data_IF_135114616996
#
_entry.id   IF_135114616996
#
_cell.length_a   1.000
_cell.length_b   1.000
_cell.length_c   1.000
_cell.angle_alpha   90.00
_cell.angle_beta   90.00
_cell.angle_gamma   90.00
#
_symmetry.space_group_name_H-M   'P 1'
#
loop_
_entity.id
_entity.type
_entity.pdbx_description
1 polymer ?
#
# COMPACT_ATOMS: atom_id res chain seq x y z
N UNK A 1 -10.41 -1.79 2.15
CA UNK A 1 -10.73 -0.54 1.10
C UNK A 1 -9.37 0.20 0.41
N UNK A 2 -8.34 0.07 0.96
CA UNK A 2 -7.33 0.44 -0.49
C UNK A 2 -7.41 0.02 -1.15
N UNK A 3 -7.59 -1.46 -1.81
CA UNK A 3 -8.11 -2.07 -2.86
C UNK A 3 -9.47 -2.18 -3.53
N UNK A 4 -10.30 -1.67 -3.06
CA UNK A 4 -11.17 -1.55 -3.30
C UNK A 4 -12.11 -0.75 -4.69
N UNK A 5 -10.97 0.75 -5.13
CA UNK A 5 -11.34 1.42 -5.85
C UNK A 5 -10.40 0.55 -7.13
N UNK A 6 -9.03 0.00 -6.77
CA UNK A 6 -8.05 -0.55 -8.42
C UNK A 6 -9.03 -2.10 -8.58
N UNK A 7 -9.66 -2.12 -8.10
CA UNK A 7 -10.55 -3.75 -8.16
C UNK A 7 -11.71 -3.13 -9.07
N UNK A 8 -12.04 -1.94 -9.59
CA UNK A 8 -13.24 -1.31 -10.24
C UNK A 8 -12.84 -0.34 -11.00
N UNK A 9 -11.20 0.31 -10.94
CA UNK A 9 -11.15 1.17 -11.51
C UNK A 9 -11.53 1.59 -13.09
N UNK A 10 -11.21 0.37 -13.99
CA UNK A 10 -11.76 -0.09 -15.20
C UNK A 10 -13.07 0.25 -15.63
N UNK A 11 -14.09 -0.09 -14.71
CA UNK A 11 -15.56 0.25 -15.12
C UNK A 11 -15.63 1.32 -15.27
N UNK A 12 -15.40 1.91 -13.82
CA UNK A 12 -15.77 3.35 -13.35
C UNK A 12 -15.19 4.25 -14.15
N UNK A 13 -13.77 4.16 -14.76
CA UNK A 13 -13.24 4.82 -15.38
C UNK A 13 -14.21 4.85 -17.15
N UNK A 14 -14.25 3.66 -17.89
CA UNK A 14 -15.25 3.59 -18.63
C UNK A 14 -16.30 4.59 -18.54
N UNK A 15 -17.40 3.68 -17.71
CA UNK A 15 -18.34 4.82 -16.96
C UNK A 15 -18.47 6.06 -16.75
N UNK A 16 -17.86 6.88 -16.80
CA UNK A 16 -17.37 8.26 -16.11
C UNK A 16 -16.57 8.85 -17.39
N UNK A 17 -16.19 8.37 -18.45
CA UNK A 17 -15.72 8.91 -19.43
C UNK A 17 -14.13 9.52 -18.66
N UNK A 18 -13.44 8.87 -17.73
CA UNK A 18 -12.07 9.56 -16.91
C UNK A 18 -11.60 9.37 -17.95
N UNK A 19 -10.24 10.41 -17.79
CA UNK A 19 -8.73 10.22 -18.43
C UNK A 19 -8.12 9.75 -17.60
N UNK A 20 -7.21 8.95 -17.58
CA UNK A 20 -6.32 8.09 -16.89
C UNK A 20 -5.54 8.52 -15.75
N UNK A 21 -5.24 10.20 -16.02
CA UNK A 21 -4.98 11.14 -15.06
C UNK A 21 -6.26 11.12 -13.86
N UNK A 22 -6.80 11.62 -14.14
CA UNK A 22 -8.51 11.27 -13.46
C UNK A 22 -8.80 10.20 -12.97
N UNK A 23 -8.76 9.43 -12.92
CA UNK A 23 -9.29 7.59 -13.03
C UNK A 23 -7.72 7.29 -11.38
N UNK A 24 -6.05 7.88 -11.74
CA UNK A 24 -5.33 7.48 -11.05
C UNK A 24 -5.18 8.61 -9.67
N UNK A 25 -5.46 9.85 -10.07
CA UNK A 25 -5.94 10.92 -8.84
C UNK A 25 -7.16 10.70 -7.83
N UNK A 26 -7.66 9.44 -7.92
CA UNK A 26 -8.74 8.84 -6.92
C UNK A 26 -7.80 7.81 -5.98
N UNK A 27 -7.06 7.30 -6.44
CA UNK A 27 -6.06 6.46 -6.11
C UNK A 27 -4.95 7.06 -5.14
N UNK A 28 -4.43 8.17 -5.76
CA UNK A 28 -3.99 9.12 -5.15
C UNK A 28 -4.51 9.87 -3.82
N UNK A 29 -5.52 10.04 -3.51
CA UNK A 29 -6.93 11.01 -2.91
C UNK A 29 -7.05 9.65 -1.75
N UNK A 30 -6.38 8.91 -1.99
CA UNK A 30 -6.80 7.34 -1.27
C UNK A 30 -5.60 7.63 -0.09
N UNK A 31 -4.39 7.44 -0.93
CA UNK A 31 -2.81 7.35 -0.25
C UNK A 31 -2.62 9.11 0.38
N UNK A 32 -3.29 9.98 -0.27
CA UNK A 32 -3.08 11.43 0.70
C UNK A 32 -3.74 11.33 1.94
N UNK A 33 -5.33 10.66 1.87
CA UNK A 33 -5.88 10.81 3.00
C UNK A 33 -5.48 9.97 4.03
N UNK A 34 -4.74 8.95 3.52
CA UNK A 34 -3.66 7.68 4.55
C UNK A 34 -2.58 8.73 5.23
N UNK A 35 -1.71 9.41 4.65
CA UNK A 35 -0.35 9.86 4.85
C UNK A 35 -1.13 10.86 5.90
N UNK A 36 -1.32 11.69 5.85
CA UNK A 36 -2.43 13.31 6.48
C UNK A 36 -2.96 12.44 7.75
N UNK A 37 -4.23 11.58 7.59
CA UNK A 37 -5.00 11.04 9.00
C UNK A 37 -3.81 10.47 9.62
N UNK A 38 -2.95 9.37 9.20
CA UNK A 38 -1.68 8.72 9.96
C UNK A 38 -1.23 9.54 10.96
N UNK A 39 -0.99 10.87 11.15
CA UNK A 39 -0.25 12.19 11.64
C UNK A 39 -1.19 12.55 12.63
N UNK A 40 -2.28 12.59 11.75
CA UNK A 40 -3.45 13.52 12.94
C UNK A 40 -4.03 12.90 14.20
N UNK A 41 -3.78 11.15 13.48
CA UNK A 41 -4.53 10.07 14.41
C UNK A 41 -3.38 9.57 15.49
N UNK A 42 -2.20 9.56 14.75
CA UNK A 42 -1.50 9.18 15.54
C UNK A 42 -0.92 10.45 17.12
N UNK A 43 -1.42 11.75 16.86
CA UNK A 43 -1.31 12.08 17.81
C UNK A 43 -2.20 12.82 18.90
N UNK A 44 -3.72 12.24 18.44
CA UNK A 44 -4.95 11.87 18.50
C UNK A 44 -5.08 10.78 20.00
N UNK A 45 -3.74 9.76 19.10
CA UNK A 45 -4.13 8.18 20.20
C UNK A 45 -3.17 8.64 21.84
N UNK A 46 -2.23 9.75 21.48
CA UNK A 46 -1.65 10.07 22.66
C UNK A 46 -2.99 10.58 23.49
N UNK A 47 -3.77 11.04 23.36
CA UNK A 47 -5.03 11.91 24.05
C UNK A 47 -6.15 11.19 24.20
N UNK A 48 -6.85 10.26 23.60
CA UNK A 48 -7.24 9.92 23.68
C UNK A 48 -7.65 8.61 23.61
N UNK A 49 -8.66 7.67 24.39
CA UNK A 49 -8.71 6.29 24.37
C UNK A 49 -8.54 5.53 23.06
N UNK A 50 -7.63 4.84 22.89
CA UNK A 50 -7.17 3.76 21.49
C UNK A 50 -8.71 2.73 21.36
N UNK A 51 -9.37 2.66 22.66
CA UNK A 51 -10.61 1.68 21.69
C UNK A 51 -11.67 2.18 21.29
N UNK A 52 -11.72 3.91 22.01
CA UNK A 52 -12.87 5.10 21.20
C UNK A 52 -12.55 5.20 19.86
N UNK A 53 -10.71 5.77 19.73
CA UNK A 53 -10.26 6.22 18.11
C UNK A 53 -10.74 4.70 17.85
N UNK A 54 -10.43 3.86 17.98
CA UNK A 54 -10.73 2.47 16.76
C UNK A 54 -12.42 2.36 16.52
N UNK A 55 -13.09 2.32 17.68
CA UNK A 55 -14.54 2.52 17.31
C UNK A 55 -15.08 3.53 16.49
N UNK A 56 -14.92 4.33 16.54
CA UNK A 56 -14.73 5.51 15.67
C UNK A 56 -15.04 6.09 14.26
N UNK A 57 -13.68 5.55 14.22
CA UNK A 57 -12.97 4.89 12.74
C UNK A 57 -13.00 3.91 11.86
N UNK A 58 -13.61 2.93 12.76
CA UNK A 58 -14.18 1.68 12.27
C UNK A 58 -15.88 1.94 11.88
N UNK A 59 -16.04 2.87 12.71
CA UNK A 59 -17.70 3.47 12.57
C UNK A 59 -18.19 4.27 11.09
N UNK A 60 -16.80 5.15 11.37
CA UNK A 60 -16.96 6.27 10.36
C UNK A 60 -16.36 5.67 8.63
N UNK A 61 -15.40 4.56 8.85
CA UNK A 61 -14.81 3.81 7.62
C UNK A 61 -16.27 2.75 7.00
N UNK A 62 -16.93 2.19 7.94
CA UNK A 62 -17.93 1.48 7.59
C UNK A 62 -19.06 2.60 6.62
N UNK A 63 -19.40 3.52 7.90
CA UNK A 63 -20.28 4.59 7.17
C UNK A 63 -20.26 4.99 5.91
N UNK A 64 -18.64 5.58 5.51
CA UNK A 64 -18.50 5.93 4.39
C UNK A 64 -17.94 4.86 3.05
N UNK A 65 -17.60 3.52 3.19
CA UNK A 65 -17.84 2.30 2.43
C UNK A 65 -19.28 2.28 1.81
N UNK A 66 -20.39 2.57 2.51
CA UNK A 66 -21.36 2.32 2.41
C UNK A 66 -21.73 3.64 1.52
N UNK A 67 -21.51 4.66 1.99
CA UNK A 67 -21.40 6.01 0.59
C UNK A 67 -20.89 5.93 -0.31
N UNK A 68 -20.10 5.28 -0.14
CA UNK A 68 -19.03 5.58 -1.67
C UNK A 68 -20.61 4.70 -2.90
N UNK A 69 -20.77 3.48 -3.32
CA UNK A 69 -21.57 3.07 -4.27
C UNK A 69 -22.87 4.01 -4.26
N UNK A 70 -23.41 4.42 -3.44
CA UNK A 70 -24.48 5.52 -3.12
C UNK A 70 -24.11 6.98 -4.47
N UNK A 71 -23.45 6.91 -3.64
CA UNK A 71 -22.41 9.08 -4.16
C UNK A 71 -21.79 8.85 -4.95
N UNK A 72 -20.97 8.05 -5.24
CA UNK A 72 -20.07 8.32 -6.32
C UNK A 72 -20.59 7.56 -7.92
N UNK A 73 -20.76 9.35 -8.37
CA UNK A 73 -21.34 9.39 -9.13
C UNK A 73 -20.24 10.38 -10.57
N UNK A 74 -18.97 10.43 -10.34
CA UNK A 74 -18.25 10.81 -11.03
C UNK A 74 -16.83 11.65 -10.72
N UNK A 75 -15.92 11.74 -11.33
CA UNK A 75 -14.19 12.20 -10.19
C UNK A 75 -14.62 12.74 -8.91
N UNK A 76 -14.87 13.70 -8.99
CA UNK A 76 -14.59 14.82 -7.89
C UNK A 76 -15.44 14.19 -6.54
N UNK A 77 -16.82 13.18 -6.80
CA UNK A 77 -17.45 12.95 -5.74
C UNK A 77 -16.68 11.29 -5.63
N UNK A 78 -16.34 10.48 -6.26
CA UNK A 78 -15.60 9.34 -5.68
C UNK A 78 -13.48 9.96 -5.25
N UNK A 79 -13.65 10.83 -5.66
CA UNK A 79 -11.86 11.64 -4.90
C UNK A 79 -12.29 11.56 -3.44
N UNK A 80 -13.15 12.77 -3.45
CA UNK A 80 -13.66 13.31 -1.86
C UNK A 80 -14.05 11.69 -1.15
N UNK A 81 -15.05 10.82 -2.06
CA UNK A 81 -15.22 9.85 -1.01
C UNK A 81 -14.35 8.76 -0.65
N UNK A 82 -13.26 8.82 -1.67
CA UNK A 82 -11.99 7.40 -1.46
C UNK A 82 -11.31 8.08 -0.08
N UNK A 83 -10.58 9.57 -0.66
CA UNK A 83 -10.13 10.29 0.10
C UNK A 83 -10.84 10.17 1.81
N UNK A 84 -12.20 10.41 1.97
CA UNK A 84 -12.36 10.20 3.31
C UNK A 84 -12.32 9.09 3.78
N UNK A 85 -13.05 7.76 3.11
CA UNK A 85 -12.25 6.55 3.33
C UNK A 85 -11.10 6.37 3.96
N UNK A 86 -9.86 6.74 3.52
CA UNK A 86 -8.70 6.60 3.54
C UNK A 86 -8.27 7.14 5.16
N UNK A 87 -8.81 8.31 5.18
CA UNK A 87 -9.08 9.52 6.50
C UNK A 87 -9.42 8.62 7.94
N UNK A 88 -11.03 7.58 7.38
CA UNK A 88 -11.56 6.72 8.39
C UNK A 88 -10.83 5.88 8.82
N UNK A 89 -10.33 5.29 7.78
CA UNK A 89 -9.61 3.73 8.06
C UNK A 89 -8.38 4.19 8.85
N UNK A 90 -7.35 5.28 8.73
CA UNK A 90 -6.43 5.84 9.82
C UNK A 90 -6.50 5.34 10.85
N UNK A 91 -7.92 5.51 11.17
CA UNK A 91 -7.72 5.31 13.01
C UNK A 91 -7.81 3.74 13.04
N UNK A 92 -7.79 3.11 12.50
CA UNK A 92 -7.51 1.95 13.06
C UNK A 92 -6.39 1.12 13.52
N UNK A 93 -5.68 1.68 12.32
CA UNK A 93 -4.08 0.99 12.11
C UNK A 93 -3.11 1.25 13.80
N UNK A 94 -3.07 2.54 13.73
CA UNK A 94 -2.06 2.80 15.13
C UNK A 94 -2.93 2.75 16.50
N UNK A 95 -3.86 2.70 16.59
CA UNK A 95 -4.79 2.33 17.74
C UNK A 95 -5.30 0.77 18.19
N UNK A 96 -5.00 0.16 16.70
CA UNK A 96 -4.88 -1.83 16.54
C UNK A 96 -3.52 -1.91 17.64
N UNK A 97 -2.99 -1.21 16.72
CA UNK A 97 -0.98 -1.67 17.32
C UNK A 97 -0.68 -1.44 18.82
N UNK A 98 -1.44 -0.44 19.16
CA UNK A 98 -1.47 0.16 20.69
C UNK A 98 -2.37 -0.99 21.64
N UNK A 99 -3.78 -1.27 21.08
CA UNK A 99 -4.64 -2.14 21.96
C UNK A 99 -3.87 -3.62 22.47
N UNK A 100 -3.41 -4.02 20.89
CA UNK A 100 -2.62 -5.30 20.46
C UNK A 100 -1.67 -5.43 21.85
N UNK A 101 -0.52 -3.97 22.02
CA UNK A 101 0.75 -4.10 22.78
C UNK A 101 0.34 -4.21 24.24
N UNK A 102 -1.17 -3.37 24.86
CA UNK A 102 -1.90 -3.51 26.07
C UNK A 102 -1.93 -4.95 25.97
N UNK A 103 -2.74 -5.79 25.32
CA UNK A 103 -3.13 -6.71 25.61
C UNK A 103 -2.48 -8.30 25.46
N UNK A 104 -0.82 -8.10 25.00
CA UNK A 104 -0.41 -8.73 24.90
C UNK A 104 1.15 -8.83 25.38
N UNK A 105 1.25 -9.89 26.45
CA UNK A 105 3.10 -9.36 26.69
C UNK A 105 3.47 -9.55 25.82
N UNK A 106 4.90 -8.99 26.48
CA UNK A 106 6.44 -8.52 25.37
C UNK A 106 6.41 -10.00 24.97
N UNK A 107 6.65 -11.19 25.20
CA UNK A 107 6.83 -12.28 24.41
C UNK A 107 6.23 -12.75 23.42
N UNK A 108 4.98 -12.35 23.32
CA UNK A 108 4.06 -12.61 22.43
C UNK A 108 3.47 -11.90 21.33
N UNK A 109 3.65 -10.44 21.59
CA UNK A 109 3.87 -8.90 20.81
C UNK A 109 3.45 -9.41 19.98
N UNK A 110 5.51 -10.06 19.22
CA UNK A 110 5.29 -9.98 17.97
C UNK A 110 4.31 -10.92 17.25
N UNK A 111 4.27 -11.84 17.44
CA UNK A 111 3.17 -12.87 17.27
C UNK A 111 1.83 -12.23 16.60
N UNK A 112 1.50 -11.72 17.99
CA UNK A 112 0.19 -10.28 17.63
C UNK A 112 0.11 -9.31 16.56
N UNK A 113 1.55 -8.69 16.26
CA UNK A 113 1.41 -7.93 15.50
C UNK A 113 1.92 -8.45 13.88
N UNK A 114 2.76 -9.66 14.36
CA UNK A 114 2.45 -10.22 12.49
C UNK A 114 1.16 -10.75 11.92
N UNK A 115 0.17 -11.47 12.95
CA UNK A 115 -1.17 -11.51 12.32
C UNK A 115 -2.35 -10.18 11.99
N UNK A 116 -1.72 -8.70 13.43
CA UNK A 116 -2.58 -7.95 12.72
C UNK A 116 -2.25 -7.49 10.81
N UNK A 117 -0.74 -7.43 10.60
CA UNK A 117 -0.31 -7.47 9.55
C UNK A 117 -0.62 -8.33 8.36
N UNK A 118 -0.63 -9.60 8.76
CA UNK A 118 -1.09 -10.54 7.94
C UNK A 118 -2.71 -10.34 7.59
N UNK A 119 -3.28 -10.00 8.77
CA UNK A 119 -4.46 -9.47 8.51
C UNK A 119 -5.08 -8.14 7.14
N UNK A 120 -4.24 -7.40 7.47
CA UNK A 120 -4.31 -6.27 6.47
C UNK A 120 -4.16 -7.19 4.61
N UNK A 121 -2.45 -7.50 4.75
CA UNK A 121 -2.51 -8.71 3.15
C UNK A 121 -3.76 -9.26 3.01
N UNK A 122 -4.13 -10.28 3.56
CA UNK A 122 -5.28 -10.27 3.19
C UNK A 122 -6.89 -9.88 3.31
N UNK A 123 -6.77 -9.04 3.78
CA UNK A 123 -7.88 -7.48 3.41
C UNK A 123 -7.78 -7.32 1.99
N UNK A 124 -6.69 -7.23 1.22
CA UNK A 124 -6.22 -6.46 0.23
C UNK A 124 -6.50 -7.89 -1.24
N UNK A 125 -6.17 -9.17 -1.27
CA UNK A 125 -6.58 -10.54 -1.50
C UNK A 125 -7.91 -10.31 -1.86
N UNK A 126 -8.58 -10.58 -0.03
CA UNK A 126 -10.37 -10.81 0.02
C UNK A 126 -10.93 -9.12 -1.52
N UNK A 127 -10.28 -8.16 -0.94
CA UNK A 127 -10.80 -7.04 -1.59
C UNK A 127 -10.62 -7.09 -3.22
N UNK A 128 -9.34 -7.58 -3.53
CA UNK A 128 -9.72 -7.93 -5.18
C UNK A 128 -10.09 -9.58 -5.94
N UNK A 129 -10.13 -10.15 -5.19
CA UNK A 129 -10.89 -11.21 -5.20
C UNK A 129 -11.91 -11.02 -5.10
N UNK A 130 -12.77 -10.84 -4.01
CA UNK A 130 -14.03 -10.71 -3.72
C UNK A 130 -15.18 -9.47 -4.64
N UNK A 131 -14.16 -8.36 -4.73
CA UNK A 131 -14.62 -7.63 -5.69
C UNK A 131 -14.99 -8.08 -6.74
N UNK A 132 -13.60 -7.90 -7.58
CA UNK A 132 -13.63 -8.86 -9.09
C UNK A 132 -14.56 -9.60 -9.29
N UNK A 133 -14.71 -11.08 -8.78
CA UNK A 133 -16.27 -11.64 -8.75
C UNK A 133 -17.37 -11.35 -9.18
N UNK A 134 -17.52 -9.83 -8.12
CA UNK A 134 -19.00 -9.15 -7.72
C UNK A 134 -18.92 -8.32 -9.17
N UNK A 135 -17.94 -7.97 -9.54
CA UNK A 135 -17.97 -6.73 -10.69
C UNK A 135 -18.15 -7.57 -11.63
N UNK A 136 -17.50 -8.96 -12.04
CA UNK A 136 -18.05 -9.47 -13.10
C UNK A 136 -19.34 -9.90 -13.57
N UNK A 137 -20.33 -9.97 -12.26
CA UNK A 137 -21.33 -10.59 -12.38
C UNK A 137 -22.65 -9.39 -12.18
N UNK A 138 -22.21 -8.38 -11.33
CA UNK A 138 -23.46 -7.41 -10.44
C UNK A 138 -22.57 -5.99 -11.12
N UNK A 139 -21.47 -5.95 -11.44
CA UNK A 139 -21.25 -4.18 -11.82
C UNK A 139 -20.53 -3.56 -10.31
N UNK A 140 -19.93 -2.43 -10.37
CA UNK A 140 -18.90 -2.00 -9.58
C UNK A 140 -19.89 -1.72 -8.63
N UNK A 141 -20.84 -0.78 -8.14
CA UNK A 141 -21.87 -0.85 -6.79
C UNK A 141 -22.20 -1.83 -6.22
N UNK A 142 -22.51 -3.06 -6.92
CA UNK A 142 -22.72 -3.66 -6.08
C UNK A 142 -21.31 -4.81 -5.41
N UNK A 143 -20.30 -4.56 -6.12
CA UNK A 143 -18.83 -5.13 -5.74
C UNK A 143 -18.71 -4.12 -4.74
N UNK A 144 -18.56 -2.44 -4.39
CA UNK A 144 -18.37 -1.77 -3.63
C UNK A 144 -19.46 -1.84 -2.39
N UNK A 145 -20.94 -2.55 -2.35
CA UNK A 145 -21.48 -2.83 -0.98
C UNK A 145 -20.85 -4.38 -0.88
N UNK A 146 -20.23 -4.64 -1.63
CA UNK A 146 -20.10 -6.23 -0.91
C UNK A 146 -18.93 -5.72 -0.04
N UNK A 147 -18.12 -5.30 -0.73
CA UNK A 147 -16.71 -4.99 0.05
C UNK A 147 -17.07 -3.75 1.35
N UNK A 148 -18.15 -3.04 1.50
CA UNK A 148 -18.45 -2.51 2.59
C UNK A 148 -19.15 -3.17 4.22
N UNK A 149 -19.43 -4.41 3.47
CA UNK A 149 -19.14 -5.74 4.65
C UNK A 149 -17.87 -5.53 5.49
N UNK A 150 -16.95 -5.68 5.31
CA UNK A 150 -15.77 -5.70 5.72
C UNK A 150 -15.72 -4.46 6.76
N UNK A 151 -15.30 -3.50 6.33
CA UNK A 151 -15.52 -2.35 7.54
C UNK A 151 -16.64 -2.38 8.57
N UNK A 152 -17.95 -3.08 7.84
CA UNK A 152 -19.25 -2.86 8.89
C UNK A 152 -18.86 -4.14 9.93
N UNK A 153 -18.43 -5.62 9.61
CA UNK A 153 -18.26 -6.15 10.05
C UNK A 153 -16.98 -5.86 11.54
N UNK A 154 -16.14 -5.38 11.27
CA UNK A 154 -15.31 -5.13 11.93
C UNK A 154 -15.55 -3.66 13.16
N UNK A 155 -16.64 -2.95 12.55
CA UNK A 155 -17.20 -2.22 13.24
C UNK A 155 -18.50 -2.79 14.16
N UNK A 156 -18.88 -3.59 13.77
CA UNK A 156 -19.63 -4.48 14.82
C UNK A 156 -18.95 -5.53 15.75
N UNK A 157 -17.89 -6.35 15.61
CA UNK A 157 -17.03 -6.71 15.98
C UNK A 157 -16.40 -5.80 17.46
N UNK A 158 -15.55 -4.49 16.81
CA UNK A 158 -15.07 -4.01 17.54
C UNK A 158 -16.19 -3.25 19.01
N UNK A 159 -17.72 -3.36 18.68
CA UNK A 159 -18.64 -2.66 19.48
C UNK A 159 -18.56 -4.23 20.34
N UNK A 160 -18.58 -5.04 20.17
CA UNK A 160 -18.76 -5.98 20.77
C UNK A 160 -17.09 -6.50 21.85
N UNK A 161 -16.32 -6.52 21.12
CA UNK A 161 -14.86 -6.63 21.66
C UNK A 161 -15.01 -5.91 22.77
N UNK A 162 -14.71 -4.66 22.52
CA UNK A 162 -14.81 -3.38 23.95
C UNK A 162 -15.45 -2.99 24.24
N UNK A 163 -16.91 -3.78 24.78
CA UNK A 163 -17.87 -3.84 25.70
C UNK A 163 -17.24 -3.85 27.06
N UNK A 164 -17.89 -2.67 27.90
CA UNK A 164 -17.64 -2.75 28.74
C UNK A 164 -15.86 -2.71 29.50
N UNK A 165 -15.81 -2.67 28.93
CA UNK A 165 -13.81 -2.09 29.05
C UNK A 165 -13.55 -0.83 29.28
N UNK A 166 -13.33 -0.45 30.80
CA UNK A 166 -12.30 0.49 31.19
C UNK A 166 -11.39 0.53 30.39
N UNK A 167 -11.17 2.21 29.69
CA UNK A 167 -9.60 2.08 29.35
C UNK A 167 -8.81 2.68 30.91
N UNK A 168 -7.73 1.65 30.99
CA UNK A 168 -6.44 2.05 31.83
C UNK A 168 -5.82 3.36 30.70
N UNK A 169 -6.17 4.47 31.44
CA UNK A 169 -5.44 5.44 30.90
C UNK A 169 -4.23 4.81 31.43
N UNK A 170 -2.95 4.93 30.02
CA UNK A 170 -1.66 4.25 30.57
C UNK A 170 -1.35 6.35 30.47
N UNK A 171 -0.42 6.53 31.64
CA UNK A 171 0.43 7.58 32.34
C UNK A 171 1.10 7.80 30.66
N UNK A 172 0.54 9.04 30.16
CA UNK A 172 1.04 9.49 28.43
C UNK A 172 2.26 9.85 28.48
N UNK A 173 3.13 8.75 27.74
CA UNK A 173 4.42 9.61 27.80
C UNK A 173 4.02 11.36 26.98
N UNK A 174 4.59 12.07 27.19
CA UNK A 174 4.62 13.45 27.06
C UNK A 174 4.68 13.47 25.79
N UNK A 175 3.82 14.82 24.91
CA UNK A 175 4.00 14.51 23.84
C UNK A 175 5.15 14.31 22.51
N UNK A 176 5.36 13.41 22.16
CA UNK A 176 6.72 13.01 21.26
C UNK A 176 6.54 14.09 20.32
N UNK A 177 6.94 15.25 20.44
CA UNK A 177 7.46 16.16 19.12
C UNK A 177 8.43 15.36 18.32
N UNK A 178 7.47 15.82 17.17
CA UNK A 178 7.81 15.22 15.36
C UNK A 178 8.79 16.04 15.67
N UNK A 179 9.73 15.88 15.97
CA UNK A 179 11.25 17.09 15.57
C UNK A 179 11.97 16.29 14.50
N UNK A 180 11.70 17.21 13.43
CA UNK A 180 12.71 17.13 11.95
C UNK A 180 13.82 17.81 12.20
N UNK A 181 15.18 16.33 13.01
CA UNK A 181 15.87 16.88 13.91
C UNK A 181 16.98 16.81 12.83
N UNK A 182 18.09 17.64 13.03
CA UNK A 182 19.33 18.36 12.50
C UNK A 182 20.05 16.59 12.44
N UNK A 183 19.89 15.79 13.36
CA UNK A 183 20.30 14.38 13.81
C UNK A 183 20.19 13.61 12.65
N UNK A 184 19.15 13.67 12.24
CA UNK A 184 18.57 12.71 11.23
C UNK A 184 18.92 12.84 9.66
N UNK A 185 18.97 14.67 9.80
CA UNK A 185 19.18 15.49 8.47
C UNK A 185 20.84 14.98 8.29
N UNK A 186 21.59 14.63 9.56
CA UNK A 186 23.45 14.40 9.24
C UNK A 186 23.23 12.91 9.35
N UNK A 187 22.18 12.15 9.27
CA UNK A 187 22.27 10.63 9.25
C UNK A 187 22.18 9.99 7.63
N UNK A 188 23.12 10.05 7.32
CA UNK A 188 23.40 9.52 5.76
C UNK A 188 22.95 8.04 5.31
N UNK A 189 23.03 7.06 6.55
CA UNK A 189 22.55 5.52 6.27
C UNK A 189 21.14 5.65 5.98
N UNK A 190 20.64 6.16 7.43
CA UNK A 190 19.12 6.69 8.12
C UNK A 190 17.95 7.40 6.74
N UNK A 191 19.05 8.14 6.16
CA UNK A 191 18.81 8.83 5.10
C UNK A 191 18.38 7.90 3.04
N UNK A 192 19.22 7.23 3.79
CA UNK A 192 19.49 6.11 2.06
C UNK A 192 18.35 4.93 2.24
N UNK A 193 18.31 4.81 3.47
CA UNK A 193 17.21 3.55 3.73
C UNK A 193 15.64 4.57 3.97
N UNK A 194 15.92 5.30 4.41
CA UNK A 194 14.41 6.39 4.26
C UNK A 194 14.01 6.49 2.41
N UNK A 195 15.15 7.22 1.52
CA UNK A 195 14.76 7.38 0.11
C UNK A 195 14.85 5.98 -0.23
N UNK A 196 15.10 5.05 0.00
CA UNK A 196 15.10 3.99 -0.89
C UNK A 196 13.47 3.35 -0.40
N UNK A 197 13.11 3.57 0.58
CA UNK A 197 11.84 3.05 1.11
C UNK A 197 10.87 4.32 0.47
N UNK A 198 11.10 5.69 -0.19
CA UNK A 198 10.28 6.31 -0.91
C UNK A 198 10.20 5.70 -2.25
N UNK A 199 10.93 5.35 -2.72
CA UNK A 199 11.41 5.00 -3.81
C UNK A 199 10.69 3.36 -4.11
N UNK A 200 10.64 2.43 -2.99
CA UNK A 200 10.03 1.44 -3.11
C UNK A 200 8.38 1.79 -2.86
N UNK A 201 7.87 2.95 -2.42
CA UNK A 201 6.80 3.31 -2.07
C UNK A 201 6.05 3.51 -3.23
N UNK A 202 6.95 4.68 -4.21
CA UNK A 202 6.58 5.01 -5.67
C UNK A 202 6.28 3.41 -6.54
N UNK A 203 7.21 2.93 -6.62
CA UNK A 203 6.61 1.59 -7.04
C UNK A 203 5.62 0.98 -7.02
N UNK A 204 5.46 0.34 -5.81
CA UNK A 204 4.51 -0.23 -5.21
C UNK A 204 2.78 -0.04 -4.77
N UNK A 205 3.32 1.07 -4.71
CA UNK A 205 1.64 2.18 -4.50
C UNK A 205 1.20 2.27 -6.16
N UNK A 206 1.81 2.70 -7.01
CA UNK A 206 1.58 3.01 -8.68
C UNK A 206 1.22 1.40 -9.38
N UNK A 207 2.11 0.41 -9.26
CA UNK A 207 2.08 -1.03 -9.42
C UNK A 207 -0.06 -1.33 -8.84
N UNK A 208 0.30 -1.07 -7.61
CA UNK A 208 -1.18 -1.65 -6.90
C UNK A 208 -2.79 -0.69 -7.58
N UNK A 209 -2.08 -0.15 -7.59
CA UNK A 209 -3.16 1.24 -8.44
C UNK A 209 -3.80 0.38 -9.79
N UNK A 210 -2.85 0.34 -10.68
CA UNK A 210 -3.16 0.01 -12.23
C UNK A 210 -3.11 -1.42 -12.33
N UNK A 211 -2.38 -2.37 -12.15
CA UNK A 211 -2.19 -3.72 -12.36
C UNK A 211 -3.81 -4.42 -12.36
N UNK A 212 -4.52 -3.99 -11.81
CA UNK A 212 -5.84 -4.92 -12.04
C UNK A 212 -6.61 -4.11 -13.64
N UNK A 213 -6.19 -2.98 -13.51
CA UNK A 213 -6.67 -2.00 -14.90
C UNK A 213 -5.86 -2.82 -16.45
N UNK A 214 -4.45 -3.03 -16.16
CA UNK A 214 -3.58 -3.08 -16.86
C UNK A 214 -3.90 -4.79 -17.44
N UNK A 215 -4.42 -5.61 -16.98
CA UNK A 215 -5.03 -6.97 -17.02
C UNK A 215 -6.03 -7.05 -17.31
N UNK A 216 -7.11 -6.13 -16.82
CA UNK A 216 -8.40 -6.03 -17.49
C UNK A 216 -8.39 -5.18 -19.03
N UNK A 217 -7.76 -4.11 -19.05
CA UNK A 217 -7.39 -3.74 -20.72
C UNK A 217 -6.63 -4.69 -21.38
N UNK A 218 -5.70 -5.57 -21.16
CA UNK A 218 -5.20 -6.48 -21.95
C UNK A 218 -6.24 -7.54 -22.43
N UNK A 219 -6.84 -8.06 -21.28
CA UNK A 219 -8.23 -9.06 -21.63
C UNK A 219 -9.53 -8.70 -22.37
N UNK A 220 -9.71 -7.13 -22.42
CA UNK A 220 -10.65 -6.78 -23.27
C UNK A 220 -9.90 -6.57 -24.87
N UNK A 221 -8.58 -6.19 -24.57
CA UNK A 221 -8.15 -6.34 -25.94
C UNK A 221 -8.21 -7.61 -26.92
N UNK A 222 -7.72 -8.48 -26.06
CA UNK A 222 -8.10 -10.27 -26.78
C UNK A 222 -9.39 -10.39 -26.59
N UNK A 223 -10.40 -9.40 -26.47
CA UNK A 223 -11.74 -9.64 -26.64
C UNK A 223 -12.79 -10.34 -25.83
N UNK A 224 -12.22 -9.73 -24.31
CA UNK A 224 -13.28 -9.99 -23.68
C UNK A 224 -14.02 -8.62 -23.12
N UNK A 225 -15.32 -8.89 -23.00
CA UNK A 225 -16.27 -7.97 -22.26
C UNK A 225 -15.06 -7.35 -20.94
N UNK A 226 -15.87 -5.77 -20.74
CA UNK A 226 -15.21 -4.76 -20.24
C UNK A 226 -15.13 -5.18 -18.52
N UNK A 227 -16.27 -5.91 -17.70
CA UNK A 227 -17.20 -6.10 -16.77
C UNK A 227 -16.58 -7.63 -16.36
N UNK A 228 -16.19 -8.30 -17.42
CA UNK A 228 -15.27 -9.58 -17.50
C UNK A 228 -13.89 -9.72 -17.15
N UNK A 229 -13.59 -8.54 -18.14
CA UNK A 229 -11.91 -8.52 -18.07
C UNK A 229 -11.74 -7.74 -16.89
N UNK A 230 -12.43 -6.66 -16.03
CA UNK A 230 -12.30 -5.98 -15.08
C UNK A 230 -11.78 -6.67 -14.18
N UNK A 231 -13.38 -8.04 -13.96
CA UNK A 231 -13.38 -8.71 -12.72
C UNK A 231 -12.11 -9.97 -12.92
N UNK A 232 -11.94 -10.43 -13.51
CA UNK A 232 -10.68 -11.29 -14.19
C UNK A 232 -9.59 -10.44 -13.86
N UNK A 233 -8.60 -9.16 -13.80
CA UNK A 233 -7.98 -8.04 -13.70
C UNK A 233 -7.53 -8.13 -12.10
N UNK A 234 -8.72 -8.00 -11.92
CA UNK A 234 -8.44 -7.65 -10.54
C UNK A 234 -8.59 -9.02 -9.56
N UNK A 235 -8.83 -10.29 -10.11
CA UNK A 235 -9.12 -11.96 -9.29
C UNK A 235 -8.07 -11.94 -9.48
N UNK A 236 -7.28 -11.68 -10.98
CA UNK A 236 -5.31 -11.93 -11.09
C UNK A 236 -4.60 -11.41 -10.13
N UNK A 237 -4.78 -10.28 -10.17
CA UNK A 237 -4.11 -9.14 -9.59
C UNK A 237 -4.08 -9.83 -7.68
N UNK A 238 -5.35 -10.17 -7.20
CA UNK A 238 -5.23 -10.57 -6.00
C UNK A 238 -3.98 -12.13 -6.02
N UNK A 239 -3.80 -12.72 -6.83
CA UNK A 239 -2.38 -13.60 -6.67
C UNK A 239 -1.30 -12.76 -6.82
N UNK A 240 -0.75 -11.90 -7.31
CA UNK A 240 -0.04 -10.91 -6.60
C UNK A 240 0.83 -10.29 -5.78
N UNK A 241 -0.49 -9.87 -4.55
CA UNK A 241 -0.57 -9.66 -3.32
C UNK A 241 -0.39 -11.40 -3.00
N UNK A 242 -0.46 -12.73 -2.71
CA UNK A 242 -0.49 -13.61 -2.32
C UNK A 242 0.91 -13.63 -2.14
N UNK A 243 1.44 -13.58 -3.60
CA UNK A 243 3.10 -13.38 -3.18
C UNK A 243 3.84 -12.52 -2.53
N UNK A 244 3.71 -11.38 -2.85
CA UNK A 244 3.92 -10.39 -1.52
C UNK A 244 3.75 -10.68 -0.31
N UNK A 245 2.37 -11.20 0.64
CA UNK A 245 2.34 -11.91 1.85
C UNK A 245 3.59 -12.72 1.96
N UNK A 246 4.15 -13.82 0.78
CA UNK A 246 4.93 -15.01 0.76
C UNK A 246 6.08 -14.14 1.11
N UNK A 247 6.89 -12.92 0.29
CA UNK A 247 7.87 -12.26 0.33
C UNK A 247 7.77 -11.88 1.45
N UNK A 248 7.22 -10.69 1.93
CA UNK A 248 7.09 -10.23 3.13
C UNK A 248 8.11 -11.61 4.40
N UNK A 249 6.83 -12.50 4.17
CA UNK A 249 7.75 -13.48 5.49
C UNK A 249 8.84 -14.19 5.35
N UNK A 250 9.48 -14.00 4.31
CA UNK A 250 10.49 -14.63 4.15
C UNK A 250 12.00 -13.50 3.76
N UNK A 251 11.71 -12.09 2.86
CA UNK A 251 12.48 -11.53 2.94
C UNK A 251 13.57 -10.96 4.30
N UNK A 252 12.28 -10.67 5.87
CA UNK A 252 13.14 -10.53 6.95
C UNK A 252 14.27 -11.67 7.10
N UNK A 253 13.70 -12.69 7.14
CA UNK A 253 14.38 -13.65 7.24
C UNK A 253 16.13 -14.02 6.16
N UNK A 254 15.71 -14.00 4.84
CA UNK A 254 16.83 -13.49 3.76
C UNK A 254 17.72 -12.78 4.31
N UNK A 255 17.11 -11.46 4.79
CA UNK A 255 17.80 -10.07 5.12
C UNK A 255 18.99 -10.57 6.32
N UNK A 256 18.24 -11.86 7.89
CA UNK A 256 19.03 -11.55 8.42
C UNK A 256 20.44 -12.74 8.19
N UNK A 257 19.66 -13.29 6.81
CA UNK A 257 21.11 -14.54 6.58
C UNK A 257 22.11 -13.53 5.67
N UNK A 258 21.86 -12.68 4.76
CA UNK A 258 22.55 -12.05 3.61
C UNK A 258 22.85 -10.75 3.74
N UNK A 259 22.55 -9.97 4.73
CA UNK A 259 22.27 -9.03 4.87
C UNK A 259 21.50 -8.13 4.12
N UNK A 260 20.69 -6.78 5.03
CA UNK A 260 19.49 -6.00 4.47
C UNK A 260 19.57 -5.34 3.38
N UNK A 261 21.01 -4.22 3.18
CA UNK A 261 21.31 -3.67 1.78
C UNK A 261 21.31 -4.99 0.79
N UNK A 262 21.73 -6.31 0.49
CA UNK A 262 21.60 -7.46 -0.36
C UNK A 262 20.31 -7.57 -0.92
N UNK A 263 19.61 -7.91 0.59
CA UNK A 263 18.61 -8.57 -0.23
C UNK A 263 17.42 -7.74 -0.72
N UNK A 264 17.46 -6.50 0.17
CA UNK A 264 16.78 -5.08 -0.71
C UNK A 264 17.14 -4.91 -2.05
N UNK A 265 18.42 -4.49 -2.78
CA UNK A 265 19.19 -4.28 -3.38
C UNK A 265 19.02 -5.54 -4.87
N UNK A 266 18.82 -7.07 -4.12
CA UNK A 266 18.00 -7.92 -4.62
C UNK A 266 16.41 -7.60 -5.60
N UNK A 267 15.46 -7.43 -4.58
CA UNK A 267 14.17 -7.57 -4.62
C UNK A 267 13.99 -6.01 -5.46
N UNK A 268 14.59 -4.62 -5.31
CA UNK A 268 14.70 -3.73 -5.84
C UNK A 268 15.15 -4.18 -7.38
N UNK A 269 16.18 -4.62 -7.85
CA UNK A 269 16.57 -4.99 -9.21
C UNK A 269 15.98 -6.07 -10.31
N UNK A 270 15.17 -6.96 -9.46
CA UNK A 270 14.05 -7.98 -9.54
C UNK A 270 12.66 -7.17 -10.00
N UNK A 271 12.28 -6.38 -9.25
CA UNK A 271 10.85 -5.35 -9.39
C UNK A 271 11.14 -4.55 -10.79
N UNK A 272 12.55 -3.88 -10.43
CA UNK A 272 12.29 -2.55 -11.44
C UNK A 272 13.16 -3.71 -12.90
N UNK A 273 12.97 -4.58 -12.79
CA UNK A 273 13.13 -5.76 -14.15
C UNK A 273 12.18 -5.22 -14.26
N UNK A 274 11.24 -6.11 -13.55
CA UNK A 274 9.88 -6.59 -14.15
C UNK A 274 8.97 -5.25 -14.44
N UNK A 275 8.97 -4.23 -13.80
CA UNK A 275 8.32 -3.00 -13.71
C UNK A 275 9.31 -2.35 -15.33
N UNK A 276 9.90 -2.19 -15.54
CA UNK A 276 10.53 -2.25 -16.90
C UNK A 276 9.96 -3.00 -18.54
N UNK A 277 9.56 -4.07 -17.71
CA UNK A 277 9.38 -5.42 -18.53
C UNK A 277 7.51 -5.25 -18.74
N UNK A 278 7.47 -5.21 -17.31
CA UNK A 278 5.32 -6.03 -18.01
C UNK A 278 4.12 -5.09 -18.36
N UNK A 279 4.45 -3.87 -18.42
CA UNK A 279 3.67 -2.95 -19.46
C UNK A 279 3.67 -3.58 -21.10
N UNK A 280 4.90 -3.82 -21.23
CA UNK A 280 4.97 -4.09 -22.56
C UNK A 280 4.26 -5.41 -22.75
N UNK A 281 4.25 -6.28 -22.29
CA UNK A 281 3.56 -7.52 -22.07
C UNK A 281 2.47 -7.49 -22.41
N UNK A 282 1.70 -6.00 -23.09
CA UNK A 282 0.24 -6.04 -22.81
C UNK A 282 -0.45 -6.73 -24.01
N UNK A 283 0.07 -7.29 -25.02
CA UNK A 283 -0.34 -8.43 -26.02
C UNK A 283 0.26 -9.69 -25.72
N UNK A 284 0.43 -10.11 -24.52
CA UNK A 284 1.82 -11.48 -24.57
C UNK A 284 -0.14 -12.51 -23.79
N UNK A 285 0.57 -13.83 -24.08
CA UNK A 285 -0.59 -14.79 -23.30
C UNK A 285 -0.58 -14.71 -21.67
N UNK A 286 -1.79 -14.19 -21.12
CA UNK A 286 -2.48 -14.48 -20.04
C UNK A 286 -1.22 -14.91 -18.79
N UNK A 287 -1.44 -16.07 -19.24
CA UNK A 287 -0.27 -17.32 -18.32
C UNK A 287 1.22 -16.37 -17.89
N UNK A 288 1.94 -15.88 -19.31
CA UNK A 288 2.84 -14.80 -18.97
C UNK A 288 2.86 -13.32 -17.94
N UNK A 289 1.73 -12.51 -18.68
CA UNK A 289 1.40 -11.88 -17.25
C UNK A 289 1.28 -11.80 -16.02
N UNK A 290 0.88 -13.18 -15.82
CA UNK A 290 0.51 -13.77 -14.36
C UNK A 290 1.47 -13.96 -13.73
N UNK A 291 2.58 -15.00 -14.42
CA UNK A 291 3.70 -15.56 -14.00
C UNK A 291 5.03 -14.16 -14.18
N UNK A 292 5.22 -13.15 -14.37
CA UNK A 292 6.11 -12.21 -13.98
C UNK A 292 5.46 -11.38 -13.38
N UNK A 293 3.78 -10.95 -13.26
CA UNK A 293 3.20 -10.04 -12.52
C UNK A 293 3.03 -11.08 -10.88
N UNK A 294 3.21 -12.19 -10.49
CA UNK A 294 3.79 -12.65 -9.58
C UNK A 294 5.36 -12.92 -9.01
N UNK A 295 5.97 -12.90 -10.20
CA UNK A 295 7.43 -12.75 -9.20
C UNK A 295 7.73 -10.89 -9.13
N UNK A 296 6.63 -10.33 -9.74
CA UNK A 296 6.76 -8.65 -9.59
C UNK A 296 6.22 -8.09 -8.09
N UNK A 297 4.76 -8.65 -7.67
CA UNK A 297 4.56 -8.77 -6.85
C UNK A 297 5.37 -9.15 -6.04
N UNK A 298 6.21 -10.31 -5.78
CA UNK A 298 6.62 -10.85 -4.80
C UNK A 298 7.93 -10.10 -4.21
N UNK A 299 8.94 -9.47 -5.28
CA UNK A 299 9.90 -9.04 -5.25
C UNK A 299 9.83 -6.95 -4.86
N UNK A 300 8.63 -6.72 -5.75
CA UNK A 300 7.53 -5.11 -5.02
C UNK A 300 7.48 -5.24 -3.49
N UNK A 301 7.44 -6.30 -2.69
CA UNK A 301 6.74 -6.38 -1.52
C UNK A 301 7.90 -7.04 -0.53
N UNK A 302 8.80 -7.67 -0.96
CA UNK A 302 9.55 -8.16 -0.17
C UNK A 302 10.83 -8.29 0.51
N UNK A 303 10.88 -6.24 0.15
CA UNK A 303 11.87 -5.45 0.70
C UNK A 303 11.43 -4.61 1.61
N UNK A 304 9.87 -4.78 1.97
CA UNK A 304 9.01 -3.44 2.90
C UNK A 304 9.06 -3.93 4.53
N UNK A 305 9.53 -4.88 4.79
CA UNK A 305 9.97 -5.37 5.92
C UNK A 305 11.50 -5.04 6.15
N UNK A 306 12.38 -5.80 5.73
CA UNK A 306 13.82 -5.22 5.52
C UNK A 306 13.77 -3.85 5.35
N UNK A 307 13.27 -3.16 4.57
CA UNK A 307 13.69 -1.34 4.64
C UNK A 307 12.80 -1.08 6.48
N UNK A 308 11.90 -1.51 7.08
CA UNK A 308 11.02 -1.47 7.82
C UNK A 308 12.38 -1.80 9.55
N UNK A 309 12.97 -3.18 9.42
CA UNK A 309 14.19 -3.38 10.52
C UNK A 309 15.24 -2.09 9.94
N UNK A 310 15.94 -2.48 8.81
CA UNK A 310 17.24 -1.47 8.85
C UNK A 310 16.98 -0.48 9.18
N UNK A 311 16.21 0.99 9.46
CA UNK A 311 15.88 1.72 9.92
C UNK A 311 16.02 1.72 11.59
N UNK A 312 15.82 0.95 12.00
CA UNK A 312 15.74 0.77 13.90
C UNK A 312 17.30 0.53 13.54
N UNK A 313 17.99 -0.10 12.45
CA UNK A 313 19.40 -0.59 12.75
C UNK A 313 20.26 0.99 12.89
N UNK A 314 19.45 1.74 12.06
CA UNK A 314 20.32 3.29 11.25
C UNK A 314 19.99 4.56 12.42
N UNK A 315 18.93 4.15 13.17
CA UNK A 315 18.73 5.26 14.38
C UNK A 315 18.67 5.37 15.68
N UNK A 316 18.92 6.27 16.25
CA UNK A 316 18.92 5.96 17.79
C UNK A 316 17.55 5.26 18.47
N UNK A 317 17.24 4.61 19.59
CA UNK A 317 16.06 4.29 19.98
C UNK A 317 14.89 5.64 19.91
N UNK A 318 15.85 6.55 20.59
CA UNK A 318 14.66 7.63 21.19
C UNK A 318 14.92 9.09 19.82
N UNK A 319 15.03 8.17 18.57
CA UNK A 319 14.58 8.89 17.45
C UNK A 319 13.98 8.27 16.41
N UNK A 320 13.45 6.88 16.68
CA UNK A 320 12.93 5.85 15.96
C UNK A 320 11.85 6.46 15.72
N UNK A 321 10.87 6.55 16.12
CA UNK A 321 9.31 7.19 16.32
C UNK A 321 9.66 8.28 14.67
N UNK A 322 10.57 9.59 15.46
CA UNK A 322 10.46 10.39 14.24
C UNK A 322 10.84 9.87 12.90
N UNK A 323 12.34 8.83 13.00
CA UNK A 323 12.39 8.10 11.44
C UNK A 323 11.42 7.70 10.65
N UNK A 324 10.57 6.77 11.53
CA UNK A 324 9.71 5.89 11.04
C UNK A 324 8.14 6.85 10.52
N UNK A 325 8.22 7.96 11.32
CA UNK A 325 7.55 9.08 10.85
C UNK A 325 7.47 9.56 9.36
N UNK A 326 8.83 10.42 9.48
CA UNK A 326 9.34 11.01 7.96
C UNK A 326 9.56 10.01 6.95
N UNK A 327 9.73 8.70 6.98
CA UNK A 327 9.79 7.64 6.19
C UNK A 327 8.39 7.96 5.39
N UNK A 328 7.23 7.26 6.70
CA UNK A 328 5.74 6.99 6.12
C UNK A 328 5.28 8.05 5.12
N UNK A 329 5.48 9.22 5.92
CA UNK A 329 5.12 10.55 5.43
C UNK A 329 5.62 11.03 4.00
N UNK A 330 7.02 10.29 3.71
CA UNK A 330 7.41 11.09 2.52
C UNK A 330 7.25 9.24 1.61
N UNK A 331 7.07 8.30 1.89
CA UNK A 331 6.83 6.99 1.19
C UNK A 331 4.59 7.17 0.62
N UNK A 332 4.30 7.16 1.61
CA UNK A 332 3.06 7.62 1.22
C UNK A 332 2.95 8.68 0.32
N UNK A 333 3.36 9.95 0.19
CA UNK A 333 3.73 11.37 -0.28
C UNK A 333 3.98 11.01 -1.98
N UNK A 334 4.90 9.77 -2.21
CA UNK A 334 5.63 9.25 -3.07
C UNK A 334 4.23 8.37 -4.34
N UNK A 335 3.77 7.40 -2.73
CA UNK A 335 2.77 6.74 -3.30
C UNK A 335 1.68 7.40 -3.69
N UNK A 336 1.28 8.48 -3.39
CA UNK A 336 0.53 9.09 -3.54
C UNK A 336 0.51 9.97 -4.82
N UNK A 337 1.92 10.08 -5.49
CA UNK A 337 1.99 10.80 -6.88
C UNK A 337 2.33 9.86 -7.92
N UNK A 338 3.01 8.63 -7.60
CA UNK A 338 3.24 7.69 -8.66
C UNK A 338 1.62 7.19 -9.82
N UNK A 339 0.14 7.37 -8.94
CA UNK A 339 -1.03 6.92 -9.60
C UNK A 339 -0.91 7.82 -10.72
N UNK A 340 -0.56 9.20 -10.39
CA UNK A 340 -1.57 10.15 -11.02
C UNK A 340 -0.25 10.34 -12.34
N UNK A 341 1.22 10.09 -12.38
CA UNK A 341 2.25 10.42 -13.45
C UNK A 341 1.87 9.17 -13.75
N UNK A 342 0.92 7.78 -13.92
CA UNK A 342 1.16 6.94 -14.50
C UNK A 342 -0.44 6.83 -15.82
N UNK A 343 -1.12 7.48 -14.68
CA UNK A 343 -2.26 7.86 -15.94
C UNK A 343 -1.99 8.75 -17.08
N UNK A 344 -0.92 10.21 -16.69
CA UNK A 344 -0.74 11.18 -17.14
C UNK A 344 0.42 10.37 -18.28
N UNK A 345 0.98 9.55 -17.93
CA UNK A 345 1.67 8.56 -19.50
C UNK A 345 1.20 8.04 -19.96
N UNK A 346 -0.47 7.13 -19.47
CA UNK A 346 -1.19 6.56 -19.94
C UNK A 346 -2.06 7.45 -21.07
N UNK A 347 -2.56 8.94 -20.75
CA UNK A 347 -2.95 9.91 -21.57
C UNK A 347 -2.55 10.45 -22.86
N UNK A 348 -1.08 10.51 -22.72
CA UNK A 348 -0.04 10.30 -23.52
C UNK A 348 -0.43 9.89 -24.82
N UNK A 349 -0.70 8.40 -24.83
CA UNK A 349 -0.24 6.98 -25.78
C UNK A 349 -1.54 6.93 -25.94
N UNK A 350 -3.05 7.48 -25.86
CA UNK A 350 -4.50 7.64 -25.80
C UNK A 350 -5.29 7.33 -24.99
N UNK A 351 -4.66 7.11 -23.66
CA UNK A 351 -5.62 7.11 -22.54
C UNK A 351 -6.34 5.32 -22.16
N UNK A 352 -7.48 5.44 -22.47
CA UNK A 352 -8.36 4.36 -21.86
C UNK A 352 -8.18 3.47 -22.88
N UNK A 353 -7.88 3.99 -24.15
CA UNK A 353 -7.33 3.18 -25.22
C UNK A 353 -5.91 2.98 -25.73
N UNK A 354 -5.02 3.14 -24.36
CA UNK A 354 -3.55 3.34 -24.50
C UNK A 354 -2.60 1.67 -25.18
N UNK A 355 -2.09 2.03 -26.25
CA UNK A 355 -1.49 1.06 -27.03
C UNK A 355 -0.17 0.25 -26.31
N UNK A 356 0.18 -0.85 -26.44
CA UNK A 356 1.38 -1.49 -25.89
C UNK A 356 2.81 -0.21 -25.09
N UNK A 357 2.41 0.45 -26.20
CA UNK A 357 3.51 1.63 -25.52
C UNK A 357 3.07 2.27 -24.48
N UNK A 358 1.88 2.82 -24.72
CA UNK A 358 1.13 3.30 -22.96
C UNK A 358 1.93 2.75 -22.54
N UNK A 359 1.32 1.38 -21.99
CA UNK A 359 1.46 0.51 -20.74
C UNK A 359 2.96 0.60 -20.53
N UNK A 360 3.43 0.14 -21.50
CA UNK A 360 5.15 0.17 -21.14
C UNK A 360 5.67 0.96 -20.84
N UNK A 361 5.40 2.63 -21.61
CA UNK A 361 5.80 3.51 -20.67
C UNK A 361 5.44 4.06 -18.92
N UNK A 362 4.05 4.02 -19.05
CA UNK A 362 3.46 4.01 -17.55
C UNK A 362 3.95 2.93 -16.60
N UNK A 363 4.66 1.37 -16.95
CA UNK A 363 4.89 1.04 -16.16
C UNK A 363 6.67 1.44 -15.77
N UNK A 364 7.07 1.31 -16.94
CA UNK A 364 8.46 1.95 -16.62
C UNK A 364 8.97 3.42 -16.22
N UNK A 365 7.89 4.16 -15.77
CA UNK A 365 7.85 5.67 -14.84
C UNK A 365 8.02 5.01 -13.54
N UNK A 366 7.17 3.83 -13.22
CA UNK A 366 7.59 3.09 -12.00
C UNK A 366 8.51 2.48 -11.77
N UNK A 367 9.36 1.94 -12.84
CA UNK A 367 10.20 1.31 -12.79
C UNK A 367 11.75 2.14 -12.52
N UNK A 368 12.13 3.54 -12.87
CA UNK A 368 12.63 4.79 -12.34
C UNK A 368 12.79 4.40 -10.59
N UNK A 369 11.60 4.65 -10.02
CA UNK A 369 11.78 4.62 -8.83
C UNK A 369 12.14 2.91 -8.07
N UNK A 370 12.32 2.15 -8.84
CA UNK A 370 13.29 0.83 -8.43
C UNK A 370 14.68 0.64 -8.36
N UNK A 371 15.22 1.76 -9.58
CA UNK A 371 16.16 1.66 -9.75
C UNK A 371 17.01 3.13 -9.13
N UNK A 372 16.33 3.79 -8.43
CA UNK A 372 16.87 4.72 -7.89
C UNK A 372 17.31 4.47 -6.19
N UNK A 373 15.65 3.25 -5.72
CA UNK A 373 15.74 2.43 -4.66
C UNK A 373 17.28 1.21 -4.13
N UNK A 374 17.16 0.58 -5.63
CA UNK A 374 18.48 0.14 -5.99
C UNK A 374 19.75 0.71 -5.68
N UNK A 375 19.95 1.73 -6.72
CA UNK A 375 21.12 2.57 -6.33
C UNK A 375 21.23 3.33 -4.94
N UNK A 376 20.23 3.48 -4.01
CA UNK A 376 20.41 4.07 -2.40
C UNK A 376 20.63 2.80 -1.82
N UNK A 377 20.69 1.92 -1.88
CA UNK A 377 20.70 0.43 -1.32
C UNK A 377 22.37 -0.01 -1.61
N UNK A 378 22.71 -0.04 -3.00
CA UNK A 378 24.11 -0.33 -3.61
C UNK A 378 25.08 0.75 -2.60
N UNK A 379 24.65 2.08 -2.29
CA UNK A 379 25.27 3.36 -2.19
C UNK A 379 25.62 3.19 -0.48
N UNK A 380 24.36 2.61 -0.02
CA UNK A 380 24.66 2.39 1.73
C UNK A 380 25.55 1.43 1.80
N UNK A 381 25.56 0.37 0.75
CA UNK A 381 26.30 -1.13 1.08
C UNK A 381 28.24 -0.81 0.63
N UNK A 382 28.43 0.59 0.41
CA UNK A 382 29.85 1.13 0.38
C UNK A 382 30.19 1.80 1.00
N UNK A 383 28.98 2.27 2.03
CA UNK A 383 29.30 3.22 3.50
C UNK A 383 30.05 2.16 4.60
N UNK A 384 30.70 2.66 5.49
CA UNK A 384 31.26 2.17 6.54
C UNK A 384 30.37 1.60 7.72
N UNK A 385 29.43 2.14 7.96
CA UNK A 385 28.22 2.44 8.95
C UNK A 385 27.26 1.08 8.57
N UNK A 386 27.41 0.63 6.65
CA UNK A 386 26.62 -0.74 6.52
C UNK A 386 26.53 -1.68 7.72
N UNK A 387 28.20 -1.51 7.87
CA UNK A 387 28.39 -2.89 9.21
C UNK A 387 27.75 -2.96 10.45
N UNK A 388 27.11 -1.92 10.61
CA UNK A 388 25.97 -1.98 11.80
C UNK A 388 24.57 -2.63 11.35
N UNK A 389 24.56 -2.81 10.47
CA UNK A 389 22.93 -3.77 9.87
C UNK A 389 23.27 -4.80 9.43
N UNK A 390 22.00 -5.76 9.82
CA UNK A 390 22.24 -7.28 10.06
C UNK A 390 23.32 -7.93 10.70
N UNK A 391 24.21 -7.22 12.07
CA UNK A 391 25.30 -7.91 12.71
C UNK A 391 26.78 -8.00 11.83
N UNK A 392 26.50 -6.72 11.01
CA UNK A 392 28.01 -6.57 9.83
C UNK A 392 28.03 -7.85 8.81
N UNK A 393 26.69 -7.89 8.66
CA UNK A 393 26.32 -8.93 7.78
C UNK A 393 25.86 -7.35 6.21
N UNK A 394 26.24 -7.55 5.24
CA UNK A 394 26.85 -6.43 4.16
C UNK A 394 25.61 -6.61 2.90
#
# INVERSE_FOLDING_TARGET
MAMAYPAVLSVVQEEWGLSSTAAGSISSAYQIGTAVALVFVSALADYLDPRLLFRVSAGLTAAVSLLIPVLAHGHLSALLLFGAAAVAVAGIYTPGIMLLAERFEPARRGQAMGWFLAASSMGYVLSLGVGGAVVARAGWRAALFVLALGPLLCFGLSLFLFYGERSRRASAPGPRRLSFDADLAGNRPAQLMIWGYVFHSWELLGMWAWTPAFIAAALAFQGTTIERAAGLGALLSAIFHVMGILASATGGALSDRWGRTAVIAGMMLVSSACSFGFGWMFAAPLLLIVVVGSIYGFSALGDSSVYSTGITETVKPERLGSALAVRSLLGFGAGAVAPLVFGAVLDLYGGRNASVAGWGWAFSALGVGGVLGLLSMLWLRTMPEASRLAGGKR
#
